data_IF_804298310574
#
_entry.id   IF_804298310574
#
_cell.length_a   1.000
_cell.length_b   1.000
_cell.length_c   1.000
_cell.angle_alpha   90.00
_cell.angle_beta   90.00
_cell.angle_gamma   90.00
#
_symmetry.space_group_name_H-M   'P 1'
#
loop_
_entity.id
_entity.type
_entity.pdbx_description
1 polymer ?
#
# COMPACT_ATOMS: atom_id res chain seq x y z
N UNK A 1 13.81 -13.81 28.41
CA UNK A 1 15.41 -14.07 28.45
C UNK A 1 16.08 -13.81 27.08
N UNK A 2 15.48 -15.46 26.30
CA UNK A 2 16.27 -15.71 25.39
C UNK A 2 16.58 -15.03 24.07
N UNK A 3 15.09 -14.45 23.79
CA UNK A 3 14.72 -13.65 22.31
C UNK A 3 15.43 -12.00 22.87
N UNK A 4 16.04 -12.31 24.62
CA UNK A 4 16.81 -10.82 23.97
C UNK A 4 18.02 -10.92 23.94
N UNK A 5 18.95 -11.80 24.30
CA UNK A 5 19.95 -12.16 23.45
C UNK A 5 20.02 -12.05 22.27
N UNK A 6 19.35 -12.84 21.42
CA UNK A 6 19.14 -12.92 20.05
C UNK A 6 18.84 -11.36 19.18
N UNK A 7 18.34 -10.78 19.82
CA UNK A 7 17.99 -9.39 19.41
C UNK A 7 18.92 -8.44 20.02
N UNK A 8 19.77 -8.41 20.45
CA UNK A 8 21.09 -7.47 21.09
C UNK A 8 22.00 -7.96 20.34
N UNK A 9 22.23 -9.30 19.94
CA UNK A 9 23.44 -9.92 19.28
C UNK A 9 23.18 -9.56 17.71
N UNK A 10 22.03 -9.10 17.15
CA UNK A 10 21.42 -8.84 15.86
C UNK A 10 21.36 -7.10 15.87
N UNK A 11 20.83 -6.58 16.65
CA UNK A 11 20.59 -4.93 16.74
C UNK A 11 21.38 -4.34 17.68
N UNK A 12 21.71 -4.60 18.51
CA UNK A 12 22.66 -4.41 19.61
C UNK A 12 21.30 -3.55 20.55
N UNK A 13 21.91 -2.44 21.21
CA UNK A 13 20.65 -1.90 21.85
C UNK A 13 20.01 -0.34 21.07
N UNK A 14 20.01 -1.13 19.79
CA UNK A 14 19.34 0.36 19.12
C UNK A 14 17.92 -0.10 18.76
N UNK A 15 17.15 0.77 18.84
CA UNK A 15 15.53 0.38 18.28
C UNK A 15 15.55 1.49 17.05
N UNK A 16 15.04 1.02 15.67
CA UNK A 16 14.63 1.62 14.48
C UNK A 16 13.25 2.20 14.26
N UNK A 17 12.78 3.16 13.65
CA UNK A 17 11.60 3.53 13.41
C UNK A 17 11.72 4.39 12.14
N UNK A 18 10.09 4.70 11.48
CA UNK A 18 10.79 5.25 10.01
C UNK A 18 9.81 6.30 10.35
N UNK A 19 9.41 7.24 9.83
CA UNK A 19 8.47 8.41 9.32
C UNK A 19 7.56 8.09 8.50
N UNK A 20 6.76 7.59 8.38
CA UNK A 20 5.90 7.54 7.17
C UNK A 20 4.43 7.64 6.78
N UNK A 21 3.88 7.90 6.04
CA UNK A 21 2.74 8.65 5.88
C UNK A 21 1.84 6.90 5.37
N UNK A 22 0.63 6.44 6.59
CA UNK A 22 -0.28 5.25 6.41
C UNK A 22 -1.69 6.07 5.79
N UNK A 23 -1.84 4.80 4.53
CA UNK A 23 -2.97 5.75 4.11
C UNK A 23 -3.62 4.11 3.61
N UNK A 24 -5.59 4.08 3.73
CA UNK A 24 -6.37 3.40 3.33
C UNK A 24 -7.30 3.76 1.84
N UNK A 25 -6.61 3.38 1.01
CA UNK A 25 -7.12 3.98 -0.76
C UNK A 25 -8.69 3.46 -0.55
N UNK A 26 -8.89 2.68 0.27
CA UNK A 26 -10.32 1.89 -0.18
C UNK A 26 -10.02 1.30 1.00
N UNK A 27 -11.55 0.98 1.67
CA UNK A 27 -11.93 -0.21 2.54
C UNK A 27 -13.39 -1.01 2.04
N UNK A 28 -13.50 -1.02 0.39
CA UNK A 28 -14.19 -1.55 -0.05
C UNK A 28 -13.37 -2.98 -0.78
N UNK A 29 -14.22 -3.86 -0.56
CA UNK A 29 -13.79 -5.37 -0.57
C UNK A 29 -14.64 -6.46 -0.82
N UNK A 30 -14.05 -7.58 -1.85
CA UNK A 30 -14.83 -8.65 -2.21
C UNK A 30 -14.62 -10.08 -1.67
N UNK A 31 -13.72 -9.47 -0.42
CA UNK A 31 -13.50 -10.68 0.96
C UNK A 31 -14.36 -10.52 1.79
N UNK A 32 -14.71 -10.74 2.57
CA UNK A 32 -15.31 -10.73 4.16
C UNK A 32 -14.71 -11.62 5.42
N UNK A 33 -13.23 -11.43 5.87
CA UNK A 33 -12.76 -12.13 6.48
C UNK A 33 -13.34 -11.51 7.67
N UNK A 34 -13.29 -12.41 8.55
CA UNK A 34 -14.56 -12.30 9.86
C UNK A 34 -14.03 -10.87 11.07
N UNK A 35 -12.25 -11.00 11.33
CA UNK A 35 -11.88 -10.22 11.68
C UNK A 35 -11.38 -9.18 11.12
N UNK A 36 -12.11 -8.60 10.07
CA UNK A 36 -11.48 -7.24 9.05
C UNK A 36 -12.69 -5.72 9.24
N UNK A 37 -12.54 -5.21 9.55
CA UNK A 37 -13.59 -3.95 9.55
C UNK A 37 -14.14 -3.29 8.01
N UNK A 38 -12.93 -3.67 7.14
CA UNK A 38 -12.94 -3.47 5.65
C UNK A 38 -13.60 -4.56 4.78
N UNK A 39 -14.38 -5.53 5.18
CA UNK A 39 -15.32 -6.16 4.51
C UNK A 39 -16.54 -5.25 3.72
N UNK A 40 -16.40 -3.73 3.98
CA UNK A 40 -17.30 -2.77 3.00
C UNK A 40 -17.96 -2.77 1.51
N UNK A 41 -18.87 -3.45 1.29
CA UNK A 41 -19.69 -3.43 0.30
C UNK A 41 -19.67 -1.93 0.07
N UNK A 42 -20.06 -1.31 -1.53
CA UNK A 42 -20.34 0.09 -2.27
C UNK A 42 -21.43 0.83 -1.49
N UNK A 43 -22.34 0.19 -1.51
CA UNK A 43 -23.66 0.90 -0.70
C UNK A 43 -23.62 0.62 0.50
N UNK A 44 -22.26 -0.11 1.47
CA UNK A 44 -22.61 0.10 3.10
C UNK A 44 -22.41 1.66 3.20
N UNK A 45 -23.25 2.33 4.35
CA UNK A 45 -22.68 3.54 4.94
C UNK A 45 -21.38 4.09 5.18
N UNK A 46 -20.57 2.80 5.57
CA UNK A 46 -19.36 3.49 5.88
C UNK A 46 -17.86 3.04 4.98
N UNK A 47 -18.76 2.93 3.52
CA UNK A 47 -17.86 2.15 2.29
C UNK A 47 -16.69 3.77 1.76
N UNK A 48 -15.59 3.84 1.75
CA UNK A 48 -15.25 5.02 0.81
C UNK A 48 -14.13 4.48 -0.12
N UNK A 49 -13.70 5.52 -0.73
CA UNK A 49 -13.14 5.01 -1.97
C UNK A 49 -12.31 6.45 -2.31
N UNK A 50 -10.88 6.49 -2.03
CA UNK A 50 -10.30 8.04 -2.25
C UNK A 50 -9.62 7.89 -3.65
N UNK A 51 -9.96 8.81 -4.02
CA UNK A 51 -9.35 9.43 -5.46
C UNK A 51 -7.80 9.95 -5.45
N UNK A 52 -7.10 9.53 -6.76
CA UNK A 52 -5.84 10.05 -6.92
C UNK A 52 -5.40 10.93 -6.06
N UNK A 53 -6.13 12.27 -6.90
CA UNK A 53 -5.73 13.13 -6.22
C UNK A 53 -6.04 13.37 -4.77
N UNK A 54 -6.81 12.93 -4.07
CA UNK A 54 -6.42 13.30 -2.73
C UNK A 54 -5.24 12.56 -1.76
N UNK A 55 -5.52 11.53 -2.06
CA UNK A 55 -3.87 10.45 -2.00
C UNK A 55 -2.96 11.73 -1.74
N UNK A 56 -2.29 12.10 -3.52
CA UNK A 56 -1.78 12.65 -3.40
C UNK A 56 -1.20 13.94 -2.64
N UNK A 57 -2.86 14.42 -3.04
CA UNK A 57 -2.86 16.13 -1.32
C UNK A 57 -1.97 15.71 -0.30
N UNK A 58 -2.69 14.21 0.21
CA UNK A 58 -2.24 13.65 1.54
C UNK A 58 -0.92 13.92 2.02
N UNK A 59 -0.07 13.17 0.77
CA UNK A 59 1.11 12.62 1.13
C UNK A 59 1.87 14.05 0.47
N UNK A 60 2.12 14.98 -0.27
CA UNK A 60 2.41 15.95 -0.50
C UNK A 60 2.36 17.12 0.85
N UNK A 61 0.80 16.93 1.78
CA UNK A 61 1.24 17.47 2.92
C UNK A 61 2.31 17.05 4.08
N UNK A 62 2.43 15.86 4.00
CA UNK A 62 3.20 15.48 4.85
C UNK A 62 4.65 15.09 4.39
N UNK A 63 5.05 15.27 3.20
CA UNK A 63 6.38 15.62 2.80
C UNK A 63 7.17 16.77 3.26
N UNK A 64 6.43 18.19 3.63
CA UNK A 64 7.51 18.85 4.27
C UNK A 64 7.37 18.74 5.95
N UNK A 65 7.00 17.18 6.24
CA UNK A 65 6.74 16.73 7.67
C UNK A 65 7.94 15.83 7.92
N UNK A 66 8.88 15.64 6.87
CA UNK A 66 9.83 14.98 7.17
C UNK A 66 9.63 13.38 6.72
N UNK A 67 8.46 13.10 6.32
CA UNK A 67 7.90 11.53 5.99
C UNK A 67 9.08 10.96 5.17
N UNK A 68 9.04 9.24 5.12
CA UNK A 68 10.19 9.14 4.32
C UNK A 68 9.25 8.02 3.46
N UNK A 69 8.35 7.71 3.85
CA UNK A 69 7.65 6.41 3.31
C UNK A 69 6.14 6.75 3.26
N UNK A 70 5.46 6.44 2.06
CA UNK A 70 4.25 6.24 2.19
C UNK A 70 3.93 4.81 2.01
N UNK A 71 3.50 4.16 3.45
CA UNK A 71 3.16 2.68 3.53
C UNK A 71 0.71 2.85 3.00
N UNK A 72 0.72 2.06 1.85
CA UNK A 72 -0.66 2.12 1.35
C UNK A 72 -1.00 0.60 1.05
N UNK A 73 -2.68 0.45 2.11
CA UNK A 73 -3.15 -0.67 1.28
C UNK A 73 -4.56 -0.37 1.70
N UNK A 74 -5.38 -1.47 0.74
CA UNK A 74 -6.72 -1.29 0.89
C UNK A 74 -7.31 -2.77 0.57
N UNK A 75 -9.12 -2.73 0.27
CA UNK A 75 -9.87 -3.72 0.25
C UNK A 75 -9.53 -4.28 -0.87
N UNK A 76 -9.80 -5.61 -1.30
CA UNK A 76 -9.39 -5.75 -2.69
C UNK A 76 -10.76 -5.38 -3.61
N UNK A 77 -10.40 -3.94 -4.23
CA UNK A 77 -11.42 -3.74 -5.01
C UNK A 77 -12.18 -4.30 -6.02
N UNK A 78 -13.91 -4.13 -6.67
CA UNK A 78 -14.37 -4.97 -7.50
C UNK A 78 -14.30 -4.36 -8.77
N UNK A 79 -14.21 -2.84 -8.70
CA UNK A 79 -14.35 -2.15 -9.63
C UNK A 79 -13.16 -1.21 -10.05
N UNK A 80 -12.15 -1.02 -9.34
CA UNK A 80 -11.05 -0.26 -9.72
C UNK A 80 -10.41 -0.96 -10.68
N UNK A 81 -9.88 -0.13 -11.92
CA UNK A 81 -9.50 -0.36 -13.17
C UNK A 81 -7.56 -0.61 -13.22
N UNK A 82 -7.41 -1.22 -13.91
CA UNK A 82 -5.71 -1.50 -14.01
C UNK A 82 -5.12 0.12 -14.51
N UNK A 83 -5.60 0.63 -14.93
CA UNK A 83 -4.95 2.15 -14.95
C UNK A 83 -4.55 3.30 -13.78
N UNK A 84 -5.84 2.92 -13.25
CA UNK A 84 -5.71 3.53 -11.12
C UNK A 84 -4.78 2.92 -10.55
N UNK A 85 -4.29 1.63 -10.69
CA UNK A 85 -3.19 0.99 -9.52
C UNK A 85 -1.83 1.75 -10.12
N UNK A 86 -1.67 1.61 -11.35
CA UNK A 86 -0.74 2.37 -12.14
C UNK A 86 -0.25 3.68 -11.94
N UNK A 87 -1.62 4.53 -12.57
CA UNK A 87 -1.35 6.11 -12.04
C UNK A 87 -0.93 6.59 -10.78
N UNK A 88 -1.48 5.58 -9.55
CA UNK A 88 -1.46 6.15 -8.57
C UNK A 88 0.25 5.85 -7.95
N UNK A 89 0.86 4.74 -8.83
CA UNK A 89 2.03 4.45 -8.45
C UNK A 89 2.68 5.58 -8.65
N UNK A 90 2.93 5.69 -10.05
CA UNK A 90 3.56 7.35 -11.02
C UNK A 90 3.45 8.29 -10.45
N UNK A 91 2.13 8.85 -9.83
CA UNK A 91 1.74 10.61 -9.34
C UNK A 91 2.53 9.74 -7.82
N UNK A 92 2.65 9.24 -7.23
CA UNK A 92 2.95 8.86 -5.78
C UNK A 92 4.59 9.10 -5.98
N UNK A 93 5.46 8.61 -7.12
CA UNK A 93 6.73 8.50 -7.44
C UNK A 93 6.76 9.87 -8.00
N UNK A 94 6.18 10.92 -8.62
CA UNK A 94 6.21 12.08 -9.58
C UNK A 94 6.58 13.33 -8.12
N UNK A 95 6.06 12.61 -7.10
CA UNK A 95 6.33 13.63 -5.60
C UNK A 95 7.42 13.98 -5.43
N UNK A 96 8.06 12.80 -5.08
CA UNK A 96 9.34 12.88 -4.60
C UNK A 96 10.09 11.58 -5.10
N UNK A 97 11.59 11.72 -5.56
CA UNK A 97 12.15 10.82 -5.98
C UNK A 97 12.62 9.82 -5.26
N UNK A 98 12.64 10.31 -4.01
CA UNK A 98 13.35 9.73 -2.50
C UNK A 98 12.42 9.27 -1.37
N UNK A 99 11.12 9.32 -1.84
CA UNK A 99 9.83 8.84 -1.26
C UNK A 99 9.37 7.37 -1.50
N UNK A 100 10.06 6.65 -0.70
CA UNK A 100 9.77 4.77 -0.55
C UNK A 100 8.22 4.89 -0.75
N UNK A 101 7.72 3.97 -1.61
CA UNK A 101 6.34 3.64 -1.93
C UNK A 101 6.56 2.24 -1.12
N UNK A 102 5.73 1.97 -0.13
CA UNK A 102 5.43 0.50 0.36
C UNK A 102 3.89 0.40 0.26
N UNK A 103 3.43 -0.39 -0.69
CA UNK A 103 2.02 -0.52 -1.23
C UNK A 103 2.01 -2.34 -1.32
N UNK A 104 0.33 -2.16 -1.03
CA UNK A 104 -0.59 -3.66 -1.43
C UNK A 104 0.50 -4.82 -0.47
N UNK A 105 -0.87 -5.27 -0.03
CA UNK A 105 -0.34 -6.54 0.48
C UNK A 105 -0.16 -7.86 -0.39
N UNK A 106 0.34 -9.06 0.28
CA UNK A 106 0.51 -10.12 -1.03
C UNK A 106 -1.54 -10.66 -1.75
N UNK A 107 -2.26 -10.52 -0.49
CA UNK A 107 -3.21 -11.31 -1.26
C UNK A 107 -4.15 -9.84 -2.20
N UNK A 108 -3.35 -8.33 -1.88
CA UNK A 108 -4.12 -7.18 -3.38
C UNK A 108 -2.98 -7.96 -4.22
N UNK A 109 -1.58 -7.75 -4.51
CA UNK A 109 -0.89 -8.20 -5.35
C UNK A 109 -2.02 -9.72 -5.95
N UNK A 110 -1.96 -10.53 -5.68
CA UNK A 110 -2.93 -11.85 -6.27
C UNK A 110 -4.21 -11.18 -7.04
N UNK A 111 -4.83 -10.50 -6.41
CA UNK A 111 -5.77 -9.94 -7.01
C UNK A 111 -6.08 -9.03 -7.99
N UNK A 112 -4.91 -8.37 -7.91
CA UNK A 112 -4.19 -7.32 -9.21
C UNK A 112 -3.80 -8.32 -10.44
N UNK A 113 -3.25 -9.49 -9.98
CA UNK A 113 -2.31 -10.49 -11.00
C UNK A 113 -3.66 -11.38 -11.66
N UNK A 114 -4.34 -11.78 -10.93
CA UNK A 114 -5.47 -12.88 -11.14
C UNK A 114 -6.85 -12.19 -11.65
N UNK A 115 -7.23 -11.19 -11.19
CA UNK A 115 -8.47 -10.85 -11.92
C UNK A 115 -8.61 -9.56 -12.48
N UNK A 116 -7.03 -8.50 -12.49
CA UNK A 116 -7.59 -7.55 -13.09
C UNK A 116 -6.34 -7.20 -14.01
N UNK A 117 -5.14 -7.63 -13.85
CA UNK A 117 -4.13 -7.67 -14.97
C UNK A 117 -4.28 -8.85 -16.13
N UNK A 118 -4.73 -9.91 -15.28
CA UNK A 118 -4.69 -11.34 -15.97
C UNK A 118 -3.05 -11.69 -15.99
N UNK A 119 -2.06 -11.61 -15.59
CA UNK A 119 -0.49 -11.91 -15.31
C UNK A 119 -0.29 -12.64 -14.70
N UNK A 120 0.90 -13.75 -14.41
CA UNK A 120 1.59 -14.56 -13.62
C UNK A 120 2.34 -12.78 -12.53
N UNK A 121 1.93 -13.55 -10.91
CA UNK A 121 2.16 -12.79 -9.86
C UNK A 121 3.38 -12.30 -10.51
N UNK A 122 4.82 -12.75 -10.82
CA UNK A 122 6.24 -12.24 -11.01
C UNK A 122 5.99 -10.96 -12.37
N UNK A 123 5.25 -11.19 -12.64
CA UNK A 123 5.07 -10.45 -14.06
C UNK A 123 4.14 -8.92 -13.19
N UNK A 124 3.36 -9.15 -12.75
CA UNK A 124 2.75 -8.43 -11.57
C UNK A 124 3.62 -7.35 -11.06
N UNK A 125 4.57 -8.29 -10.03
CA UNK A 125 5.34 -7.55 -9.26
C UNK A 125 6.49 -6.56 -10.06
N UNK A 126 7.12 -7.27 -11.11
CA UNK A 126 8.02 -6.54 -12.26
C UNK A 126 6.98 -5.06 -12.69
N UNK A 127 5.98 -5.56 -12.63
CA UNK A 127 4.92 -4.45 -13.48
C UNK A 127 4.94 -3.28 -12.55
N UNK A 128 4.27 -3.53 -11.26
CA UNK A 128 4.51 -2.82 -10.02
C UNK A 128 5.80 -2.06 -9.85
N UNK A 129 6.61 -2.33 -9.89
CA UNK A 129 8.29 -1.83 -9.54
C UNK A 129 8.53 -0.74 -10.29
N UNK A 130 8.06 -1.34 -11.34
CA UNK A 130 8.78 -0.20 -12.83
C UNK A 130 7.49 1.14 -12.69
N UNK A 131 6.83 0.95 -12.00
CA UNK A 131 5.83 1.77 -11.61
C UNK A 131 6.15 3.01 -10.46
N UNK A 132 7.01 2.46 -9.95
CA UNK A 132 7.50 2.95 -8.91
C UNK A 132 7.03 2.60 -7.29
N UNK A 133 6.54 1.10 -7.29
CA UNK A 133 6.37 0.27 -6.35
C UNK A 133 7.98 -0.04 -4.99
N UNK A 134 8.32 0.44 -3.80
CA UNK A 134 9.27 0.15 -3.49
C UNK A 134 9.11 -1.23 -2.89
N UNK A 135 8.45 -1.40 -2.06
CA UNK A 135 8.23 -2.92 -1.46
C UNK A 135 7.03 -3.22 -1.49
N UNK A 136 6.25 -4.27 -1.26
CA UNK A 136 4.95 -4.85 -0.75
C UNK A 136 4.75 -4.91 1.25
N UNK A 137 3.30 -4.93 1.38
CA UNK A 137 3.10 -4.77 2.68
C UNK A 137 3.20 -5.99 3.58
#
# INVERSE_FOLDING_TARGET
>A
MMANFVRERKNGNYASYIHNRYINYSNICVLSCQFCAFAARKRDPHAFEYAIEEIIRVVKEALPLGITEVHMVGGLHPTLKKDWYLDLLRELRALDPDLHIKAFTAIEVRHLAQRIFRLPIREMLELLREHGLGSIT
#
